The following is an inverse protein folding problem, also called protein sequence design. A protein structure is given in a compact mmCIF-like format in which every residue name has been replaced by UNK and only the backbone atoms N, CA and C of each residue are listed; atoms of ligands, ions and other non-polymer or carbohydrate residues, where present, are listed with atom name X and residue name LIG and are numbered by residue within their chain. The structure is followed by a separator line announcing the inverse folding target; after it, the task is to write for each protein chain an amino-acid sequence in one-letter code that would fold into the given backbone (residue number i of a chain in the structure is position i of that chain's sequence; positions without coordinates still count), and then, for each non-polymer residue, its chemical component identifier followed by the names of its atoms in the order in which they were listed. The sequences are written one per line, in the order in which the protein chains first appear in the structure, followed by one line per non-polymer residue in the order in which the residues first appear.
data_IF_385954019633
#
_entry.id   IF_385954019633
#
_cell.length_a   1.000
_cell.length_b   1.000
_cell.length_c   1.000
_cell.angle_alpha   90.00
_cell.angle_beta   90.00
_cell.angle_gamma   90.00
#
_symmetry.space_group_name_H-M   'P 1'
#
loop_
_entity.id
_entity.type
_entity.pdbx_description
1 polymer ?
#
# COMPACT_ATOMS: atom_id res chain seq x y z
N UNK A 1 74.18 -31.51 -50.32
CA UNK A 1 74.91 -32.55 -49.18
C UNK A 1 74.69 -32.14 -47.85
N UNK A 2 74.33 -32.91 -47.00
CA UNK A 2 74.21 -33.40 -45.88
C UNK A 2 72.73 -32.88 -45.13
N UNK A 3 71.83 -33.27 -44.38
CA UNK A 3 71.78 -34.57 -43.59
C UNK A 3 71.31 -33.64 -42.22
N UNK A 4 70.75 -33.70 -41.90
CA UNK A 4 70.08 -34.50 -40.83
C UNK A 4 70.70 -34.65 -39.58
N UNK A 5 70.04 -33.94 -38.36
CA UNK A 5 69.59 -34.16 -37.06
C UNK A 5 68.63 -34.04 -36.27
N UNK A 6 67.63 -34.01 -36.24
CA UNK A 6 66.41 -34.07 -35.42
C UNK A 6 66.66 -35.03 -34.40
N UNK A 7 67.29 -34.02 -33.20
CA UNK A 7 67.53 -35.17 -31.96
C UNK A 7 65.79 -35.17 -31.13
N UNK A 8 64.80 -35.89 -31.04
CA UNK A 8 64.61 -36.32 -29.78
C UNK A 8 64.70 -35.56 -28.59
N UNK A 9 63.86 -34.15 -28.44
CA UNK A 9 63.43 -33.61 -27.10
C UNK A 9 61.66 -33.14 -27.38
N UNK A 10 60.92 -33.92 -26.70
CA UNK A 10 60.04 -33.17 -26.14
C UNK A 10 58.79 -34.53 -26.37
N UNK A 11 58.52 -35.28 -25.33
CA UNK A 11 57.71 -36.21 -25.01
C UNK A 11 56.87 -35.92 -23.60
N UNK A 12 57.95 -34.89 -23.07
CA UNK A 12 58.10 -34.75 -21.32
C UNK A 12 57.14 -33.66 -21.30
N UNK A 13 57.27 -32.93 -21.74
CA UNK A 13 56.61 -31.17 -21.75
C UNK A 13 55.30 -31.36 -22.25
N UNK A 14 54.78 -32.47 -22.86
CA UNK A 14 53.57 -32.12 -23.32
C UNK A 14 51.84 -32.49 -22.29
N UNK A 15 52.64 -33.38 -21.17
CA UNK A 15 52.10 -33.92 -19.78
C UNK A 15 51.83 -32.59 -19.12
N UNK A 16 52.16 -31.61 -18.66
CA UNK A 16 52.60 -30.69 -17.77
C UNK A 16 51.51 -29.04 -17.99
N UNK A 17 50.87 -29.23 -19.21
CA UNK A 17 50.42 -28.16 -19.58
C UNK A 17 48.43 -28.48 -19.48
N UNK A 18 48.24 -29.90 -19.01
CA UNK A 18 46.86 -30.24 -19.04
C UNK A 18 46.10 -30.46 -18.13
N UNK A 19 46.51 -29.54 -16.89
CA UNK A 19 46.15 -29.40 -15.58
C UNK A 19 45.64 -28.27 -14.63
N UNK A 20 45.61 -27.38 -14.95
CA UNK A 20 45.13 -26.18 -14.73
C UNK A 20 44.19 -25.04 -15.82
N UNK A 21 42.86 -24.94 -15.96
CA UNK A 21 42.09 -23.92 -15.79
C UNK A 21 40.49 -24.81 -16.36
N UNK A 22 40.05 -25.61 -15.54
CA UNK A 22 38.68 -26.22 -15.53
C UNK A 22 38.13 -24.59 -14.36
N UNK A 23 38.15 -23.37 -14.57
CA UNK A 23 37.37 -22.34 -13.93
C UNK A 23 35.87 -22.89 -14.15
N UNK A 24 35.11 -23.52 -13.23
CA UNK A 24 33.84 -23.55 -13.27
C UNK A 24 33.31 -22.54 -12.54
N UNK A 25 32.77 -21.58 -13.85
CA UNK A 25 31.61 -20.60 -13.40
C UNK A 25 30.58 -21.74 -13.17
N UNK A 26 30.69 -21.74 -11.63
CA UNK A 26 29.45 -21.77 -10.34
C UNK A 26 28.64 -20.66 -11.00
N UNK A 27 27.66 -20.32 -12.05
CA UNK A 27 26.73 -19.35 -11.82
C UNK A 27 25.79 -19.89 -10.43
N UNK A 28 25.91 -19.67 -9.62
CA UNK A 28 25.22 -19.59 -7.91
C UNK A 28 23.96 -18.96 -8.19
N UNK A 29 23.26 -19.74 -9.09
CA UNK A 29 21.65 -19.58 -8.66
C UNK A 29 21.41 -18.77 -7.66
N UNK A 30 21.95 -17.68 -7.10
CA UNK A 30 21.61 -17.23 -5.22
C UNK A 30 19.51 -17.61 -6.12
N UNK A 31 19.07 -18.22 -5.27
CA UNK A 31 17.76 -18.41 -4.79
C UNK A 31 17.57 -16.76 -4.34
N UNK A 32 16.81 -16.10 -5.12
CA UNK A 32 16.15 -14.53 -4.91
C UNK A 32 15.07 -14.92 -3.90
N UNK A 33 15.69 -15.81 -2.55
CA UNK A 33 14.92 -15.77 -1.15
C UNK A 33 15.06 -14.43 -0.98
N UNK A 34 13.56 -13.57 -1.47
CA UNK A 34 12.29 -12.81 -1.19
C UNK A 34 12.51 -12.64 0.18
N UNK A 35 13.75 -11.92 0.79
CA UNK A 35 13.65 -11.37 2.43
C UNK A 35 12.26 -10.56 2.41
N UNK A 36 11.63 -11.85 3.03
CA UNK A 36 10.34 -11.37 3.79
C UNK A 36 11.55 -10.51 5.10
N UNK A 37 10.95 -9.49 4.98
CA UNK A 37 11.54 -8.53 6.32
C UNK A 37 10.29 -8.89 7.20
N UNK A 38 10.86 -9.84 8.19
CA UNK A 38 9.80 -9.36 9.31
C UNK A 38 9.60 -7.88 9.31
N UNK A 39 8.03 -7.81 9.48
CA UNK A 39 7.33 -6.53 9.60
C UNK A 39 8.00 -6.01 11.36
N UNK A 40 8.90 -5.21 11.62
CA UNK A 40 9.74 -5.40 12.80
C UNK A 40 10.18 -4.01 13.32
N UNK A 41 10.21 -3.11 12.46
CA UNK A 41 9.87 -1.77 12.51
C UNK A 41 9.31 -1.01 14.10
N UNK A 42 9.14 0.22 14.45
CA UNK A 42 8.63 0.49 15.92
C UNK A 42 7.24 0.90 14.88
N UNK A 43 5.95 0.22 15.80
CA UNK A 43 4.26 0.56 15.63
C UNK A 43 3.30 2.28 15.05
N UNK A 44 4.15 2.28 13.45
CA UNK A 44 3.77 3.35 13.22
C UNK A 44 2.54 4.04 14.04
N UNK A 45 2.65 5.33 14.14
CA UNK A 45 1.20 6.03 14.76
C UNK A 45 0.61 6.25 13.30
N UNK A 46 -0.81 5.76 13.30
CA UNK A 46 -1.96 6.33 12.68
C UNK A 46 -2.69 7.19 13.16
N UNK A 47 -2.80 7.96 12.14
CA UNK A 47 -4.12 9.53 12.43
C UNK A 47 -5.68 9.02 11.36
N UNK A 48 -6.82 8.61 12.17
CA UNK A 48 -7.92 8.08 11.49
C UNK A 48 -8.88 9.57 11.09
N UNK A 49 -8.87 10.26 10.01
CA UNK A 49 -9.77 11.38 9.50
C UNK A 49 -11.02 10.36 9.48
N UNK A 50 -11.66 10.61 10.00
CA UNK A 50 -13.60 10.07 10.36
C UNK A 50 -12.79 8.36 10.60
N UNK A 51 -14.25 8.52 11.42
CA UNK A 51 -14.74 7.38 12.38
C UNK A 51 -15.64 6.73 12.66
N UNK A 52 -16.26 7.42 11.36
CA UNK A 52 -17.31 6.28 10.89
C UNK A 52 -17.56 4.81 11.08
N UNK A 53 -18.45 3.94 10.39
CA UNK A 53 -18.29 2.53 10.12
C UNK A 53 -17.22 1.90 9.48
N UNK A 54 -16.73 2.63 8.40
CA UNK A 54 -15.74 2.55 7.41
C UNK A 54 -14.05 2.64 8.35
N UNK A 55 -14.07 3.47 8.53
CA UNK A 55 -13.08 4.09 9.70
C UNK A 55 -12.68 3.63 11.16
N UNK A 56 -14.44 3.80 11.29
CA UNK A 56 -13.89 2.55 12.82
C UNK A 56 -13.60 1.14 12.48
N UNK A 57 -13.97 0.51 11.91
CA UNK A 57 -13.67 -0.69 11.28
C UNK A 57 -11.63 -0.96 11.27
N UNK A 58 -11.69 -0.01 10.04
CA UNK A 58 -9.71 -0.13 9.36
C UNK A 58 -9.01 0.54 10.82
N UNK A 59 -9.26 1.37 11.55
CA UNK A 59 -8.97 1.56 12.80
C UNK A 59 -8.88 0.65 14.08
N UNK A 60 -9.80 0.31 13.88
CA UNK A 60 -10.12 -1.32 15.08
C UNK A 60 -8.93 -2.20 14.53
N UNK A 61 -8.72 -2.25 12.86
CA UNK A 61 -8.14 -3.73 12.66
C UNK A 61 -6.20 -2.75 13.03
N UNK A 62 -6.20 -1.81 13.03
CA UNK A 62 -4.46 -1.34 13.45
C UNK A 62 -3.94 -1.51 14.92
N UNK A 63 -5.29 -1.22 15.44
CA UNK A 63 -5.13 -1.02 16.53
C UNK A 63 -4.86 -2.80 17.21
N UNK A 64 -5.21 -3.96 17.03
CA UNK A 64 -5.10 -5.37 16.72
C UNK A 64 -3.42 -5.69 16.42
N UNK A 65 -3.57 -4.79 15.51
CA UNK A 65 -2.08 -4.89 14.49
C UNK A 65 -0.80 -4.39 15.55
N UNK A 66 -1.36 -3.92 16.90
CA UNK A 66 -0.42 -3.05 17.71
C UNK A 66 -0.02 -1.77 17.38
N UNK A 67 -0.75 -0.55 16.62
CA UNK A 67 -0.49 0.10 15.88
C UNK A 67 -1.29 1.33 16.68
N UNK A 68 -0.78 2.32 17.14
CA UNK A 68 -1.20 3.66 17.81
C UNK A 68 -2.17 3.97 17.00
N UNK A 69 -3.24 4.08 17.15
CA UNK A 69 -4.45 4.84 16.30
C UNK A 69 -4.91 6.57 17.10
N UNK A 70 -5.24 6.99 16.57
CA UNK A 70 -6.21 8.26 16.59
C UNK A 70 -7.24 8.75 16.08
N UNK A 71 -8.17 8.00 16.91
CA UNK A 71 -9.56 8.15 16.08
C UNK A 71 -10.14 9.79 15.81
N UNK A 72 -10.43 10.65 14.62
CA UNK A 72 -10.96 11.98 15.12
C UNK A 72 -12.61 11.96 13.99
N UNK A 73 -13.50 13.26 14.89
CA UNK A 73 -14.33 13.20 15.01
C UNK A 73 -14.77 15.23 14.38
N UNK A 74 -15.73 15.25 14.51
CA UNK A 74 -15.78 16.70 14.29
C UNK A 74 -16.53 16.98 16.08
N UNK A 75 -16.89 15.54 16.77
CA UNK A 75 -17.34 15.52 18.13
C UNK A 75 -16.81 14.02 18.51
N UNK A 76 -15.09 14.61 18.95
CA UNK A 76 -14.67 13.59 19.72
C UNK A 76 -15.13 12.85 20.36
N UNK A 77 -15.65 13.21 21.45
CA UNK A 77 -16.48 12.66 23.24
C UNK A 77 -17.35 11.35 22.42
N UNK A 78 -17.95 11.85 21.29
CA UNK A 78 -18.40 10.20 21.11
C UNK A 78 -17.69 9.12 20.49
N UNK A 79 -16.60 9.56 20.71
CA UNK A 79 -15.17 8.29 20.18
C UNK A 79 -15.09 7.45 21.51
N UNK A 80 -16.27 7.87 22.41
CA UNK A 80 -15.31 7.42 24.09
C UNK A 80 -15.68 5.72 23.83
N UNK A 81 -16.67 5.73 23.33
CA UNK A 81 -16.81 3.80 23.29
C UNK A 81 -15.97 3.05 22.79
N UNK A 82 -15.61 3.58 21.24
CA UNK A 82 -15.20 3.22 20.55
C UNK A 82 -13.67 2.88 21.18
N UNK A 83 -12.58 4.05 21.39
CA UNK A 83 -11.80 4.03 21.96
C UNK A 83 -11.69 3.19 23.44
N UNK A 84 -12.61 3.09 24.19
CA UNK A 84 -12.52 2.61 25.76
C UNK A 84 -12.39 0.88 25.09
N UNK A 85 -13.16 0.69 24.07
CA UNK A 85 -13.68 -1.19 23.34
C UNK A 85 -11.93 -1.20 23.31
N UNK A 86 -10.97 -0.53 22.53
CA UNK A 86 -9.62 -0.91 22.12
C UNK A 86 -8.73 -0.83 22.99
N UNK A 87 -8.69 0.09 23.97
CA UNK A 87 -8.09 -0.11 25.62
C UNK A 87 -6.46 0.86 24.85
N UNK A 88 -5.46 0.93 25.24
CA UNK A 88 -4.35 2.33 25.48
C UNK A 88 -4.00 2.74 24.06
N UNK A 89 -3.79 1.52 23.17
CA UNK A 89 -3.48 2.34 22.03
C UNK A 89 -4.01 3.27 21.08
N UNK A 90 -5.61 3.33 21.27
CA UNK A 90 -6.57 3.76 20.82
C UNK A 90 -7.01 5.13 21.35
N UNK A 91 -7.04 6.40 20.98
CA UNK A 91 -7.09 7.55 21.64
C UNK A 91 -8.46 8.34 20.28
N UNK A 92 -9.34 9.36 20.76
CA UNK A 92 -10.21 10.50 20.19
C UNK A 92 -9.56 11.64 20.07
N UNK A 93 -9.61 12.55 18.97
CA UNK A 93 -9.35 13.72 18.82
C UNK A 93 -10.00 14.48 17.74
N UNK A 94 -9.61 15.69 17.71
CA UNK A 94 -10.31 16.82 16.27
C UNK A 94 -9.39 16.07 14.76
N UNK A 95 -9.59 16.61 13.82
CA UNK A 95 -9.13 15.95 12.64
C UNK A 95 -7.34 16.52 12.57
N UNK A 96 -7.10 17.89 12.98
CA UNK A 96 -5.85 18.52 13.44
C UNK A 96 -4.80 17.74 14.46
N UNK A 97 -5.76 17.03 15.20
CA UNK A 97 -5.05 16.06 16.15
C UNK A 97 -4.65 14.95 15.92
N UNK A 98 -5.64 14.41 15.58
CA UNK A 98 -5.26 12.89 14.26
C UNK A 98 -3.96 13.17 13.27
N UNK A 99 -4.10 13.90 13.05
CA UNK A 99 -2.99 14.35 11.69
C UNK A 99 -1.53 14.70 12.54
N UNK A 100 -1.82 16.07 13.65
CA UNK A 100 -0.16 16.04 14.10
C UNK A 100 0.33 14.43 14.66
N UNK A 101 -0.65 13.96 15.43
CA UNK A 101 -0.17 12.68 16.04
C UNK A 101 0.32 11.41 14.98
N UNK A 102 0.01 11.15 13.61
CA UNK A 102 -0.12 10.04 12.67
C UNK A 102 1.18 10.29 12.39
N UNK A 103 1.60 9.16 12.01
CA UNK A 103 3.57 9.15 11.48
C UNK A 103 2.63 8.85 9.72
N UNK A 104 1.74 8.40 9.73
CA UNK A 104 0.80 7.81 8.72
C UNK A 104 -0.81 8.67 8.95
N UNK A 105 -1.27 8.90 7.84
CA UNK A 105 -2.81 9.35 8.02
C UNK A 105 -3.38 8.55 6.78
N UNK A 106 -5.21 8.34 7.40
CA UNK A 106 -5.69 7.41 6.44
C UNK A 106 -6.94 8.46 6.47
N UNK A 107 -7.54 8.54 5.59
CA UNK A 107 -8.51 9.60 5.23
C UNK A 107 -9.72 8.49 4.80
N UNK A 108 -10.92 8.60 5.89
CA UNK A 108 -12.06 7.85 5.37
C UNK A 108 -13.39 8.58 5.94
N UNK A 109 -13.58 9.38 4.74
CA UNK A 109 -14.61 10.79 5.02
C UNK A 109 -15.55 10.45 3.84
N UNK A 110 -16.77 11.08 4.06
CA UNK A 110 -17.66 11.20 2.50
C UNK A 110 -16.28 12.06 1.83
N UNK A 111 -16.83 11.76 0.51
CA UNK A 111 -15.88 12.67 -0.97
C UNK A 111 -16.25 13.93 -0.51
N UNK A 112 -17.43 14.57 -0.35
CA UNK A 112 -17.76 15.94 -0.17
C UNK A 112 -16.78 16.87 1.07
N UNK A 113 -16.10 16.09 1.44
CA UNK A 113 -15.50 16.61 3.31
C UNK A 113 -13.62 16.64 2.07
N UNK A 114 -13.86 16.28 1.65
CA UNK A 114 -11.91 16.31 0.74
C UNK A 114 -11.37 17.86 0.79
N UNK A 115 -12.42 18.50 0.15
CA UNK A 115 -11.90 19.88 -0.12
C UNK A 115 -11.56 20.64 0.90
N UNK A 116 -12.47 20.55 1.79
CA UNK A 116 -12.39 21.17 3.44
C UNK A 116 -10.92 21.18 3.71
N UNK A 117 -10.92 19.48 4.19
CA UNK A 117 -9.51 18.77 4.41
C UNK A 117 -8.68 18.91 3.78
N UNK A 118 -8.45 19.19 2.06
CA UNK A 118 -7.50 19.75 1.59
C UNK A 118 -7.15 21.84 1.66
N UNK A 119 -8.15 22.23 2.03
CA UNK A 119 -7.44 23.83 2.38
C UNK A 119 -7.24 23.95 3.81
N UNK A 120 -7.85 22.96 4.53
CA UNK A 120 -7.10 23.23 6.03
C UNK A 120 -5.72 22.61 6.50
N UNK A 121 -5.68 20.99 5.79
CA UNK A 121 -4.52 20.55 6.43
C UNK A 121 -3.29 19.85 5.07
N UNK A 122 -3.53 20.32 3.69
CA UNK A 122 -2.72 20.13 2.55
C UNK A 122 -1.53 20.06 3.25
N UNK A 123 -0.66 21.04 3.65
CA UNK A 123 0.43 21.04 3.91
C UNK A 123 0.87 20.09 5.37
N UNK A 124 0.38 19.97 6.33
CA UNK A 124 0.21 19.10 7.17
C UNK A 124 0.49 17.31 6.67
N UNK A 125 -0.79 17.52 5.91
CA UNK A 125 -0.74 15.85 5.23
C UNK A 125 0.72 15.42 4.12
N UNK A 126 1.15 16.55 3.19
CA UNK A 126 2.53 16.86 2.86
C UNK A 126 4.01 15.99 3.18
N UNK A 127 3.34 16.00 4.99
CA UNK A 127 4.45 16.02 5.63
C UNK A 127 4.88 14.33 6.14
N UNK A 128 3.36 13.79 5.91
CA UNK A 128 2.90 12.09 6.52
C UNK A 128 4.27 11.22 5.46
N UNK A 129 4.48 10.09 5.78
CA UNK A 129 4.93 9.55 5.26
C UNK A 129 4.08 8.67 4.32
N UNK A 130 2.91 8.55 4.48
CA UNK A 130 1.91 8.17 3.73
C UNK A 130 0.66 8.86 4.06
N UNK A 131 -0.04 8.95 2.90
CA UNK A 131 -1.59 9.57 3.28
C UNK A 131 -2.57 8.21 2.66
N UNK A 132 -3.14 7.68 3.14
CA UNK A 132 -4.22 6.27 2.92
C UNK A 132 -5.18 7.13 2.61
N UNK A 133 -5.76 7.00 1.22
CA UNK A 133 -7.44 7.38 1.01
C UNK A 133 -8.33 6.49 0.46
N UNK A 134 -9.29 6.59 1.66
CA UNK A 134 -10.00 4.92 1.43
C UNK A 134 -11.38 5.97 1.04
N UNK A 135 -11.63 7.06 0.93
CA UNK A 135 -12.82 7.95 0.18
C UNK A 135 -13.23 7.55 -1.37
N UNK A 136 -14.34 7.54 -1.48
CA UNK A 136 -14.87 7.19 -2.80
C UNK A 136 -16.39 8.37 -3.11
N UNK A 137 -15.90 9.12 -4.33
CA UNK A 137 -17.04 10.02 -4.99
C UNK A 137 -17.87 9.12 -5.57
N UNK A 138 -19.26 9.05 -4.34
CA UNK A 138 -20.62 8.37 -5.28
C UNK A 138 -21.19 8.70 -4.90
N UNK A 139 -21.81 9.49 -6.59
CA UNK A 139 -23.41 10.67 -7.05
C UNK A 139 -24.37 10.18 -6.21
N UNK A 140 -24.85 9.22 -5.75
CA UNK A 140 -25.92 8.95 -5.15
C UNK A 140 -25.76 10.00 -3.27
N UNK A 141 -24.52 9.96 -2.89
CA UNK A 141 -24.55 10.60 -1.63
C UNK A 141 -23.92 11.89 -1.88
N UNK A 142 -22.62 11.91 -2.77
CA UNK A 142 -22.09 13.58 -2.47
C UNK A 142 -22.60 13.74 -3.51
N UNK A 143 -23.34 14.07 -4.47
CA UNK A 143 -24.29 14.57 -5.51
C UNK A 143 -23.57 14.70 -7.04
N UNK A 144 -23.99 14.70 -8.16
CA UNK A 144 -23.67 14.65 -9.81
C UNK A 144 -22.58 15.29 -10.46
N UNK A 145 -22.33 17.00 -9.21
CA UNK A 145 -21.54 17.84 -9.75
C UNK A 145 -20.30 17.30 -9.38
N UNK A 146 -20.12 16.74 -7.92
CA UNK A 146 -18.94 16.18 -7.76
C UNK A 146 -18.31 15.24 -8.34
N UNK A 147 -19.01 13.99 -8.62
CA UNK A 147 -18.68 12.89 -9.03
C UNK A 147 -18.60 13.46 -10.23
N UNK A 148 -19.32 14.21 -10.99
CA UNK A 148 -18.47 14.12 -13.18
C UNK A 148 -17.34 15.13 -12.68
N UNK A 149 -17.25 16.36 -11.70
CA UNK A 149 -15.60 16.81 -11.63
C UNK A 149 -14.47 15.41 -11.20
N UNK A 150 -14.92 14.99 -10.37
CA UNK A 150 -13.89 13.56 -10.50
C UNK A 150 -13.23 13.23 -11.59
N UNK A 151 -14.59 12.72 -12.09
CA UNK A 151 -14.39 12.10 -13.72
C UNK A 151 -12.99 13.00 -14.70
N UNK A 152 -13.83 14.56 -14.52
CA UNK A 152 -13.40 15.40 -15.39
C UNK A 152 -11.73 15.63 -15.17
N UNK A 153 -11.37 15.14 -13.71
CA UNK A 153 -10.17 15.08 -13.40
C UNK A 153 -8.80 14.12 -13.64
N UNK A 154 -10.01 13.24 -14.15
CA UNK A 154 -9.07 11.44 -14.54
C UNK A 154 -9.25 10.32 -13.58
N UNK A 155 -10.66 10.79 -12.60
CA UNK A 155 -10.58 9.80 -11.49
C UNK A 155 -10.17 10.26 -10.14
N UNK A 156 -11.18 9.27 -8.96
CA UNK A 156 -10.91 9.61 -7.64
C UNK A 156 -9.15 10.08 -7.18
N UNK A 157 -8.32 8.96 -7.93
CA UNK A 157 -6.92 9.27 -7.31
C UNK A 157 -6.10 10.51 -7.63
N UNK A 158 -6.48 10.95 -8.86
CA UNK A 158 -5.85 12.34 -9.43
C UNK A 158 -6.51 13.19 -8.86
N UNK A 159 -7.84 13.51 -8.65
CA UNK A 159 -8.48 14.58 -7.84
C UNK A 159 -8.18 14.63 -6.30
N UNK A 160 -7.87 13.59 -6.17
CA UNK A 160 -7.83 13.69 -4.74
C UNK A 160 -6.27 14.09 -4.40
N UNK A 161 -5.34 13.49 -5.51
CA UNK A 161 -4.09 14.74 -5.45
C UNK A 161 -3.98 16.35 -5.81
N UNK A 162 -5.29 16.20 -6.43
CA UNK A 162 -5.19 18.18 -6.79
C UNK A 162 -5.78 18.53 -5.90
N UNK A 163 -6.68 18.09 -4.52
CA UNK A 163 -6.94 18.21 -3.22
C UNK A 163 -6.08 18.48 -2.27
N UNK A 164 -5.38 17.82 -2.74
CA UNK A 164 -3.93 17.51 -1.27
C UNK A 164 -2.73 17.36 -1.99
N UNK A 165 -2.26 18.61 -2.41
CA UNK A 165 -1.05 18.51 -2.51
C UNK A 165 0.22 18.24 -1.82
N UNK A 166 1.25 17.88 -2.81
CA UNK A 166 2.15 17.25 -2.24
C UNK A 166 2.14 15.86 -1.35
N UNK A 167 0.92 15.76 -0.73
CA UNK A 167 0.86 14.23 -0.41
C UNK A 167 0.94 13.34 -0.90
N UNK A 168 1.83 12.48 -0.03
CA UNK A 168 2.29 11.06 -0.70
C UNK A 168 0.98 9.94 -0.57
N UNK A 169 -0.05 10.08 -1.45
CA UNK A 169 -1.28 9.30 -1.34
C UNK A 169 -0.93 7.93 -1.78
N UNK A 170 -2.10 6.88 -1.13
CA UNK A 170 -1.99 5.65 -1.53
C UNK A 170 -3.87 5.66 -1.44
N UNK A 171 -4.22 5.35 -2.32
CA UNK A 171 -5.45 4.51 -2.49
C UNK A 171 -5.40 3.28 -2.22
N UNK A 172 -6.49 2.86 -1.00
CA UNK A 172 -6.97 1.40 -0.52
C UNK A 172 -7.54 1.52 -0.23
N UNK A 173 -8.43 0.13 0.10
CA UNK A 173 -9.12 -0.33 0.76
C UNK A 173 -10.12 0.44 0.22
N UNK A 174 -10.72 0.85 -0.58
CA UNK A 174 -11.98 1.91 -1.55
C UNK A 174 -12.69 0.79 -1.89
N UNK A 175 -12.98 -0.61 -2.18
CA UNK A 175 -14.24 -1.33 -2.55
C UNK A 175 -14.12 -2.24 -1.58
N UNK A 176 -13.78 -2.38 -0.29
CA UNK A 176 -13.76 -3.46 0.94
C UNK A 176 -14.94 -2.48 2.05
N UNK A 177 -15.90 -3.06 2.07
CA UNK A 177 -16.67 -2.79 2.95
C UNK A 177 -16.57 -3.07 4.68
N UNK A 178 -16.78 -2.47 5.56
CA UNK A 178 -16.71 -2.26 6.65
C UNK A 178 -16.59 -3.55 7.64
N UNK A 179 -17.98 -4.38 7.18
CA UNK A 179 -18.23 -5.51 7.58
C UNK A 179 -17.23 -6.23 7.18
N UNK A 180 -16.59 -6.66 6.01
CA UNK A 180 -15.48 -7.11 5.37
C UNK A 180 -14.20 -7.09 5.78
N UNK A 181 -14.05 -5.79 6.17
CA UNK A 181 -12.74 -5.50 7.01
C UNK A 181 -12.56 -6.13 8.28
N UNK A 182 -13.58 -6.27 8.77
CA UNK A 182 -13.34 -6.89 9.96
C UNK A 182 -13.49 -8.58 9.87
N UNK A 183 -14.11 -9.39 8.93
CA UNK A 183 -14.65 -10.08 9.00
C UNK A 183 -13.23 -11.54 8.18
N UNK A 184 -12.58 -10.54 7.23
CA UNK A 184 -12.13 -10.92 6.57
C UNK A 184 -10.05 -10.98 7.18
N UNK A 185 -10.59 -9.95 7.92
CA UNK A 185 -8.83 -9.68 8.85
C UNK A 185 -8.57 -11.36 9.18
N UNK A 186 -7.22 -11.58 8.45
CA UNK A 186 -6.47 -13.11 9.03
C UNK A 186 -7.72 -14.20 8.55
N UNK A 187 -8.29 -13.83 7.83
CA UNK A 187 -9.34 -15.39 7.66
C UNK A 187 -8.27 -16.64 7.10
N UNK A 188 -8.73 -17.85 7.28
CA UNK A 188 -8.11 -18.82 7.17
C UNK A 188 -7.86 -18.76 5.66
N UNK A 189 -6.91 -19.64 5.01
CA UNK A 189 -6.63 -20.09 3.37
C UNK A 189 -6.13 -18.29 3.21
N UNK A 190 -6.50 -18.55 1.71
CA UNK A 190 -5.77 -17.35 0.65
C UNK A 190 -6.42 -16.09 1.17
N UNK A 191 -5.42 -15.03 1.70
CA UNK A 191 -6.27 -13.75 2.32
C UNK A 191 -6.69 -12.60 0.63
N UNK A 192 -7.43 -11.74 1.70
CA UNK A 192 -8.50 -11.07 0.50
C UNK A 192 -7.11 -9.82 0.03
N UNK A 193 -7.29 -10.09 -1.56
CA UNK A 193 -6.43 -8.56 -2.35
C UNK A 193 -6.96 -7.48 -2.14
N UNK A 194 -6.06 -6.82 -1.75
CA UNK A 194 -6.29 -5.00 -1.48
C UNK A 194 -5.48 -4.63 -3.38
N UNK A 195 -6.54 -4.08 -3.99
CA UNK A 195 -5.81 -3.21 -5.05
C UNK A 195 -5.42 -1.75 -4.83
N UNK A 196 -4.43 -1.55 -4.51
CA UNK A 196 -3.83 -0.09 -4.17
C UNK A 196 -2.83 0.12 -5.46
N UNK A 197 -3.13 1.66 -5.16
CA UNK A 197 -2.38 2.82 -6.56
C UNK A 197 -1.74 4.00 -5.85
N UNK A 198 -0.89 4.05 -6.02
CA UNK A 198 -0.35 5.38 -5.93
C UNK A 198 1.40 5.94 -6.66
N UNK A 199 1.64 7.14 -6.65
CA UNK A 199 2.90 7.44 -7.36
C UNK A 199 4.19 7.40 -6.58
N UNK A 200 4.11 7.25 -5.39
CA UNK A 200 5.37 7.47 -4.17
C UNK A 200 5.55 5.90 -4.20
N UNK A 201 6.88 4.75 -4.23
CA UNK A 201 7.26 3.94 -4.04
C UNK A 201 7.84 3.90 -2.56
N UNK A 202 7.93 5.31 -1.64
CA UNK A 202 8.02 4.66 -0.27
C UNK A 202 6.66 4.41 0.48
N UNK A 203 5.68 5.34 0.08
CA UNK A 203 4.39 5.68 0.72
C UNK A 203 3.40 4.18 0.19
N UNK A 204 3.97 3.65 -0.98
CA UNK A 204 3.16 2.74 -1.50
C UNK A 204 3.56 1.08 -0.71
N UNK A 205 5.41 1.14 0.06
CA UNK A 205 5.77 -0.18 0.21
C UNK A 205 5.18 0.23 2.05
N UNK A 206 4.98 0.99 2.08
CA UNK A 206 4.69 1.71 3.96
C UNK A 206 2.90 1.28 4.09
N UNK A 207 2.22 1.11 3.22
CA UNK A 207 0.82 0.90 2.97
C UNK A 207 0.41 -0.61 2.71
N UNK A 208 1.63 -1.36 2.11
CA UNK A 208 1.44 -2.21 1.75
C UNK A 208 2.14 -3.11 3.25
N UNK A 209 2.83 -2.99 3.72
CA UNK A 209 3.10 -3.75 5.19
C UNK A 209 1.97 -3.32 5.87
N UNK A 210 1.27 -2.11 6.41
CA UNK A 210 0.03 -2.09 6.96
C UNK A 210 -0.93 -2.80 6.50
N UNK A 211 -1.33 -2.84 5.14
CA UNK A 211 -2.52 -3.71 4.65
C UNK A 211 -2.00 -5.30 5.02
N UNK A 212 -0.64 -6.10 4.90
CA UNK A 212 -0.08 -7.42 5.02
C UNK A 212 -0.61 -7.47 7.01
N UNK A 213 -0.43 -6.60 7.71
CA UNK A 213 0.24 -6.70 9.29
C UNK A 213 -1.59 -6.63 9.70
N UNK A 214 -2.55 -6.22 8.89
CA UNK A 214 -3.94 -6.44 9.43
C UNK A 214 -4.96 -7.80 8.27
N UNK A 215 -3.46 -8.56 7.62
CA UNK A 215 -4.47 -9.86 7.32
C UNK A 215 -4.73 -9.56 5.78
N UNK A 216 -4.51 -8.84 5.23
CA UNK A 216 -4.67 -8.66 3.82
C UNK A 216 -3.66 -8.61 2.68
N UNK A 217 -3.81 -8.84 1.67
CA UNK A 217 -2.55 -9.04 0.20
C UNK A 217 -2.32 -7.46 -0.43
N UNK A 218 -1.89 -7.04 -0.27
CA UNK A 218 -2.10 -5.79 -0.78
C UNK A 218 -1.06 -6.34 -2.59
N UNK A 219 -1.98 -5.90 -3.75
CA UNK A 219 -1.28 -5.80 -4.83
C UNK A 219 -1.19 -4.15 -5.98
N UNK A 220 -0.24 -3.77 -6.23
CA UNK A 220 0.25 -2.42 -6.56
C UNK A 220 -0.72 -2.39 -7.86
N UNK A 221 -1.06 -1.47 -8.32
CA UNK A 221 -1.87 -1.75 -10.01
C UNK A 221 -1.57 -0.93 -10.56
N UNK A 222 -0.31 0.34 -10.04
CA UNK A 222 -0.32 1.27 -10.49
C UNK A 222 0.39 2.59 -9.90
N UNK A 223 -0.21 3.89 -10.62
CA UNK A 223 0.04 5.18 -10.19
C UNK A 223 -1.03 5.33 -9.57
N UNK A 224 -1.61 6.98 -9.59
CA UNK A 224 -3.03 7.41 -8.74
C UNK A 224 -4.05 7.21 -10.06
N UNK A 225 -3.95 7.51 -11.52
CA UNK A 225 -4.41 7.81 -12.25
C UNK A 225 -5.55 5.92 -12.13
N UNK A 226 -4.70 4.85 -11.78
CA UNK A 226 -5.41 3.89 -11.28
C UNK A 226 -6.59 3.66 -10.44
N UNK A 227 -6.51 4.94 -9.82
CA UNK A 227 -7.18 4.57 -8.58
C UNK A 227 -9.15 4.91 -9.09
N UNK A 228 -9.27 5.39 -10.25
CA UNK A 228 -10.54 5.27 -10.72
C UNK A 228 -10.97 3.84 -11.14
N UNK A 229 -10.68 3.13 -10.87
CA UNK A 229 -10.55 1.20 -11.48
C UNK A 229 -11.12 0.86 -9.30
N UNK A 230 -10.78 1.80 -8.51
CA UNK A 230 -10.99 1.11 -7.49
C UNK A 230 -12.56 1.78 -6.50
N UNK A 231 -12.93 2.13 -7.29
CA UNK A 231 -14.31 2.73 -6.76
C UNK A 231 -15.65 1.65 -7.04
N UNK A 232 -16.38 0.86 -5.85
CA UNK A 232 -17.41 -0.15 -5.86
C UNK A 232 -18.05 0.22 -7.65
N UNK A 233 -18.24 -0.83 -7.77
CA UNK A 233 -18.94 -0.95 -8.87
C UNK A 233 -17.97 -1.11 -10.16
N UNK A 234 -16.61 -0.74 -10.20
CA UNK A 234 -15.46 -0.18 -11.22
C UNK A 234 -15.07 -2.21 -10.98
N UNK A 235 -14.21 -1.94 -12.31
CA UNK A 235 -13.45 -3.80 -12.26
C UNK A 235 -12.95 -3.91 -11.63
N UNK A 236 -11.67 -3.31 -10.43
CA UNK A 236 -11.24 -3.72 -9.37
C UNK A 236 -12.00 -3.33 -8.06
N UNK A 237 -13.63 -2.90 -8.07
CA UNK A 237 -14.38 -2.98 -7.19
C UNK A 237 -14.59 -3.97 -6.53
N UNK A 238 -14.85 -4.28 -5.21
CA UNK A 238 -15.14 -5.48 -4.77
C UNK A 238 -13.84 -6.27 -4.22
N UNK A 239 -14.67 -7.59 -3.51
CA UNK A 239 -13.40 -8.53 -3.17
C UNK A 239 -12.81 -9.43 -4.22
N UNK A 240 -11.75 -9.46 -4.14
CA UNK A 240 -10.90 -10.24 -5.25
C UNK A 240 -9.96 -10.99 -4.46
N UNK A 241 -9.39 -12.01 -5.22
CA UNK A 241 -8.10 -13.05 -4.94
C UNK A 241 -6.77 -11.63 -5.30
N UNK A 242 -5.57 -11.97 -4.97
CA UNK A 242 -4.50 -11.37 -5.16
C UNK A 242 -4.32 -11.77 -6.88
N UNK A 243 -4.47 -12.87 -7.22
CA UNK A 243 -4.28 -13.37 -8.73
C UNK A 243 -5.75 -12.85 -9.60
N UNK A 244 -6.75 -12.54 -9.16
CA UNK A 244 -7.44 -11.86 -10.10
C UNK A 244 -7.44 -10.29 -10.02
N UNK A 245 -7.08 -9.60 -9.00
CA UNK A 245 -6.73 -8.22 -8.83
C UNK A 245 -5.69 -7.92 -10.18
N UNK A 246 -4.30 -8.63 -10.20
CA UNK A 246 -3.37 -8.45 -11.12
C UNK A 246 -3.66 -8.98 -12.53
N UNK A 247 -4.58 -10.12 -12.84
CA UNK A 247 -5.65 -10.19 -14.44
C UNK A 247 -6.25 -8.83 -14.93
N UNK A 248 -7.20 -8.54 -13.69
CA UNK A 248 -8.45 -7.55 -14.20
C UNK A 248 -6.92 -6.31 -14.63
N UNK A 249 -6.01 -5.84 -13.84
CA UNK A 249 -5.44 -4.83 -13.77
C UNK A 249 -4.38 -4.67 -15.29
N UNK A 250 -4.12 -6.65 -15.89
CA UNK A 250 -3.53 -6.04 -16.88
C UNK A 250 -3.65 -5.83 -18.02
N UNK A 251 -5.64 -5.27 -17.93
CA UNK A 251 -6.41 -5.03 -18.92
C UNK A 251 -6.74 -3.68 -18.55
N UNK A 252 -6.34 -3.21 -18.28
CA UNK A 252 -6.66 -1.60 -17.44
C UNK A 252 -5.84 -0.62 -18.07
N UNK A 253 -6.40 0.45 -19.05
CA UNK A 253 -5.33 1.43 -19.28
C UNK A 253 -5.93 2.92 -19.03
#
# INVERSE_FOLDING_TARGET
MAREQFADHDRRDFLRIAASSTVWLAFAASPLSALAQPAGGPPLKIGMIGSGREGGALGTAFVKAGHPVMFSSRHPEELKGLVDSLGPLARAGTVEQAIAFGDVVAIVVPYTAMEEIGKEHAAALAKKAVVIDVSNPIARRDGDELAKWVEQQGGAGLATAKLLPGAHIVRAFNAIGSAKLSEDAHRPGEPVGVPIAGDDQNALAIASNLIREIGFEPVIVGGLAMGKYLVPGTPLGGEHTSAEIRQIAAGLH
#
